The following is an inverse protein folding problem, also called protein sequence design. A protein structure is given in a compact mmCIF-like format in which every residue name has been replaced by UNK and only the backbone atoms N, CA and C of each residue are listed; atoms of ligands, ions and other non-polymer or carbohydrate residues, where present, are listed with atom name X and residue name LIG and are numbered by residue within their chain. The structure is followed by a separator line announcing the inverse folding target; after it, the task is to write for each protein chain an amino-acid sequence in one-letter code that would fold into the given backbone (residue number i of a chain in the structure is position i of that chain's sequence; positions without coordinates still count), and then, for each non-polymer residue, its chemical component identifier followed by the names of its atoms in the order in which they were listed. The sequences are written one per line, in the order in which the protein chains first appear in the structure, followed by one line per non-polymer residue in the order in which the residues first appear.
data_IF_942896325940
#
_entry.id   IF_942896325940
#
_cell.length_a   1.000
_cell.length_b   1.000
_cell.length_c   1.000
_cell.angle_alpha   90.00
_cell.angle_beta   90.00
_cell.angle_gamma   90.00
#
_symmetry.space_group_name_H-M   'P 1'
#
loop_
_entity.id
_entity.type
_entity.pdbx_description
1 polymer ?
#
# COMPACT_ATOMS: atom_id res chain seq x y z
N UNK A 1 1.31 59.86 40.96
CA UNK A 1 2.00 59.45 39.60
C UNK A 1 2.90 58.26 39.86
N UNK A 2 2.72 57.21 39.52
CA UNK A 2 2.42 56.24 37.67
C UNK A 2 2.05 55.58 37.71
N UNK A 3 0.31 55.06 36.91
CA UNK A 3 0.39 54.23 35.84
C UNK A 3 1.38 53.81 35.17
N UNK A 4 1.17 52.20 34.63
CA UNK A 4 -0.70 51.85 34.21
C UNK A 4 -0.09 50.43 33.93
N UNK A 5 -1.23 49.43 33.61
CA UNK A 5 -1.28 48.20 33.13
C UNK A 5 0.15 47.14 33.27
N UNK A 6 -0.39 45.73 33.17
CA UNK A 6 -1.18 44.80 33.05
C UNK A 6 -1.33 45.01 31.47
N UNK A 7 -0.68 43.18 30.90
CA UNK A 7 -1.44 42.61 30.10
C UNK A 7 -0.75 41.95 28.86
N UNK A 8 -0.50 40.69 29.12
CA UNK A 8 -0.34 39.48 28.33
C UNK A 8 -0.16 39.41 26.53
N UNK A 9 0.97 38.46 26.50
CA UNK A 9 0.70 37.74 25.27
C UNK A 9 1.57 36.67 25.34
N UNK A 10 1.54 35.77 26.05
CA UNK A 10 1.96 34.18 25.81
C UNK A 10 1.19 33.99 25.02
N UNK A 11 1.68 33.84 23.27
CA UNK A 11 1.22 32.98 22.66
C UNK A 11 1.83 32.08 22.89
N UNK A 12 1.17 31.16 23.42
CA UNK A 12 0.73 29.50 23.20
C UNK A 12 0.65 29.22 21.63
N UNK A 13 1.91 28.99 21.05
CA UNK A 13 1.39 28.21 19.67
C UNK A 13 1.30 26.88 20.41
N UNK A 14 -0.22 26.53 20.13
CA UNK A 14 -0.77 25.17 20.22
C UNK A 14 -0.90 24.30 18.77
N UNK A 15 0.50 24.26 18.48
CA UNK A 15 0.68 23.96 16.87
C UNK A 15 0.41 22.49 17.10
N UNK A 16 -0.70 21.38 17.65
CA UNK A 16 -0.89 20.39 17.95
C UNK A 16 -0.18 19.88 16.20
N UNK A 17 0.21 18.19 16.71
CA UNK A 17 1.00 17.56 15.22
C UNK A 17 0.32 17.67 14.59
N UNK A 18 -0.03 17.86 13.37
CA UNK A 18 -0.88 17.32 12.48
C UNK A 18 -0.15 16.44 11.71
N UNK A 19 -1.04 15.18 12.72
CA UNK A 19 -0.27 13.54 12.83
C UNK A 19 -1.31 13.29 11.19
N UNK A 20 -0.38 12.84 10.56
CA UNK A 20 -0.62 12.17 9.29
C UNK A 20 -1.81 10.72 9.42
N UNK A 21 -3.01 11.09 9.62
CA UNK A 21 -4.18 10.32 9.33
C UNK A 21 -4.02 8.98 8.49
N UNK A 22 -2.93 7.76 9.70
CA UNK A 22 -3.03 6.68 8.76
C UNK A 22 -4.47 5.61 8.56
N UNK A 23 -5.05 5.80 7.25
CA UNK A 23 -6.27 4.65 7.63
C UNK A 23 -5.79 3.79 6.86
N UNK A 24 -7.17 2.33 6.90
CA UNK A 24 -6.71 0.97 6.67
C UNK A 24 -8.06 0.80 5.91
N UNK A 25 -7.75 0.69 4.14
CA UNK A 25 -9.07 -0.12 3.99
C UNK A 25 -9.22 -1.57 3.56
N UNK A 26 -10.22 -2.01 4.18
CA UNK A 26 -10.19 -3.82 3.67
C UNK A 26 -11.32 -3.38 2.41
N UNK A 27 -10.73 -4.93 2.31
CA UNK A 27 -10.93 -5.47 0.40
C UNK A 27 -11.43 -6.55 0.08
N UNK A 28 -12.56 -7.19 -0.32
CA UNK A 28 -12.68 -8.88 -0.23
C UNK A 28 -12.41 -8.70 -1.93
N UNK A 29 -11.83 -10.17 -2.35
CA UNK A 29 -11.62 -10.12 -3.66
C UNK A 29 -13.29 -10.31 -4.52
N UNK A 30 -13.17 -10.06 -5.70
CA UNK A 30 -14.66 -9.71 -6.22
C UNK A 30 -15.03 -10.95 -7.04
N UNK A 31 -13.78 -11.74 -7.57
CA UNK A 31 -14.10 -12.79 -8.44
C UNK A 31 -12.98 -14.52 -7.65
N UNK A 32 -13.43 -15.31 -8.47
CA UNK A 32 -12.78 -16.39 -8.12
C UNK A 32 -11.08 -16.70 -8.21
N UNK A 33 -10.45 -15.80 -9.38
CA UNK A 33 -9.53 -16.29 -9.33
C UNK A 33 -8.34 -15.45 -8.38
N UNK A 34 -9.19 -14.00 -8.15
CA UNK A 34 -8.70 -13.14 -6.63
C UNK A 34 -9.06 -14.39 -5.69
N UNK A 35 -10.56 -14.18 -5.19
CA UNK A 35 -9.93 -15.51 -4.34
C UNK A 35 -9.16 -16.27 -4.26
N UNK A 36 -8.98 -17.30 -5.13
CA UNK A 36 -7.91 -18.23 -5.14
C UNK A 36 -6.43 -17.81 -4.32
N UNK A 37 -5.93 -16.58 -4.97
CA UNK A 37 -5.06 -15.74 -5.07
C UNK A 37 -4.88 -14.97 -3.39
N UNK A 38 -5.47 -14.22 -3.21
CA UNK A 38 -5.80 -13.60 -2.24
C UNK A 38 -7.44 -13.18 -2.28
N UNK A 39 -7.45 -14.07 -0.57
CA UNK A 39 -9.12 -14.14 -0.01
C UNK A 39 -9.52 -12.48 -0.22
N UNK A 40 -9.26 -11.71 0.19
CA UNK A 40 -9.02 -10.18 0.61
C UNK A 40 -7.85 -9.74 0.97
N UNK A 41 -7.80 -8.14 0.99
CA UNK A 41 -6.51 -7.28 0.82
C UNK A 41 -6.44 -5.89 2.14
N UNK A 42 -5.89 -5.63 2.83
CA UNK A 42 -5.80 -4.40 3.15
C UNK A 42 -5.22 -3.90 2.74
N UNK A 43 -5.13 -2.30 2.87
CA UNK A 43 -4.19 -0.85 2.28
C UNK A 43 -4.43 -0.41 3.06
N UNK A 44 -2.71 0.13 3.67
CA UNK A 44 -2.50 1.32 4.56
C UNK A 44 -2.18 2.25 3.70
N UNK A 45 -2.92 3.12 3.82
CA UNK A 45 -3.14 4.56 3.26
C UNK A 45 -2.40 6.03 4.07
N UNK A 46 -1.69 6.20 3.82
CA UNK A 46 -1.74 7.71 4.63
C UNK A 46 -1.97 8.48 3.76
N UNK A 47 -3.05 9.63 4.18
CA UNK A 47 -2.92 10.94 3.94
C UNK A 47 -2.28 11.91 4.09
N UNK A 48 -1.78 12.06 2.96
CA UNK A 48 -1.12 13.74 3.50
C UNK A 48 -2.01 14.94 2.90
N UNK A 49 -1.21 16.02 3.66
CA UNK A 49 -2.20 17.31 3.78
C UNK A 49 -2.68 17.69 1.98
N UNK A 50 -2.19 17.10 1.51
CA UNK A 50 -2.97 17.36 0.33
C UNK A 50 -3.89 16.59 -0.35
N UNK A 51 -4.08 15.27 0.14
CA UNK A 51 -5.17 14.68 -0.21
C UNK A 51 -4.72 13.10 -1.29
N UNK A 52 -3.80 12.85 -1.06
CA UNK A 52 -2.74 12.68 -1.85
C UNK A 52 -3.25 10.91 -1.39
N UNK A 53 -3.44 9.82 -1.83
CA UNK A 53 -3.27 8.50 -1.43
C UNK A 53 -2.14 7.73 -1.80
N UNK A 54 -1.54 7.60 -0.54
CA UNK A 54 0.09 6.48 -0.87
C UNK A 54 -0.60 5.46 -0.12
N UNK A 55 -0.73 4.54 -0.76
CA UNK A 55 -0.47 2.71 -0.50
C UNK A 55 0.63 2.46 0.32
N UNK A 56 0.81 1.80 1.09
CA UNK A 56 1.95 1.26 2.26
C UNK A 56 2.97 0.10 1.97
N UNK A 57 1.07 -0.22 2.28
CA UNK A 57 1.49 -1.73 2.65
C UNK A 57 0.52 -2.48 2.04
N UNK A 58 0.45 -3.86 1.24
CA UNK A 58 -0.96 -4.74 0.98
C UNK A 58 -0.68 -5.64 2.37
N UNK A 59 -1.91 -5.83 2.81
CA UNK A 59 -1.68 -7.30 3.66
C UNK A 59 -2.73 -8.07 3.06
N UNK A 60 -1.86 -9.01 2.61
CA UNK A 60 -2.59 -10.03 1.63
C UNK A 60 -3.15 -11.17 2.58
N UNK A 61 -4.56 -11.33 2.80
CA UNK A 61 -5.41 -12.19 3.96
C UNK A 61 -5.63 -13.27 3.26
N UNK A 62 -4.44 -14.30 2.70
CA UNK A 62 -4.02 -15.41 2.17
C UNK A 62 -3.43 -16.18 3.64
N UNK A 63 -3.59 -17.25 3.73
CA UNK A 63 -3.04 -18.19 4.82
C UNK A 63 -1.39 -18.38 5.23
N UNK A 64 -0.78 -17.63 4.53
CA UNK A 64 0.71 -17.28 4.56
C UNK A 64 1.71 -16.04 4.22
N UNK A 65 0.95 -14.93 5.32
CA UNK A 65 1.53 -14.08 5.48
C UNK A 65 1.37 -12.62 4.85
N UNK A 66 1.34 -11.78 5.12
CA UNK A 66 2.03 -10.62 5.06
C UNK A 66 3.02 -9.82 3.63
N UNK A 67 3.00 -8.97 2.75
CA UNK A 67 4.16 -8.80 1.72
C UNK A 67 4.26 -7.31 2.05
N UNK A 68 5.32 -6.62 2.16
CA UNK A 68 6.03 -5.25 2.13
C UNK A 68 5.69 -5.25 0.81
N UNK A 69 5.08 -3.84 0.38
CA UNK A 69 5.11 -2.87 -1.08
C UNK A 69 5.74 -2.10 -0.75
N UNK A 70 6.86 -1.08 -1.74
CA UNK A 70 7.22 -0.47 -2.46
C UNK A 70 6.78 0.45 -3.38
N UNK A 71 6.15 1.62 -3.07
CA UNK A 71 5.73 2.45 -4.23
C UNK A 71 7.04 2.94 -5.07
N UNK A 72 6.79 2.42 -6.00
CA UNK A 72 7.77 2.77 -7.69
C UNK A 72 7.94 1.24 -8.56
N UNK A 73 8.81 1.34 -9.52
CA UNK A 73 8.87 0.20 -10.00
C UNK A 73 9.54 0.73 -11.44
N UNK A 74 10.22 -0.70 -12.25
CA UNK A 74 10.83 -0.04 -13.93
C UNK A 74 9.42 0.25 -14.37
N UNK A 75 9.84 1.75 -15.77
CA UNK A 75 8.26 2.14 -16.10
C UNK A 75 8.40 1.02 -17.25
N UNK A 76 9.24 -0.15 -18.10
CA UNK A 76 8.74 -0.97 -18.54
C UNK A 76 7.65 -1.80 -18.27
N UNK A 77 7.32 -1.99 -16.73
CA UNK A 77 6.71 -2.49 -16.40
C UNK A 77 4.53 -2.36 -16.62
N UNK A 78 5.00 -0.99 -17.41
CA UNK A 78 3.19 -0.09 -17.87
C UNK A 78 3.20 -0.76 -19.16
N UNK A 79 4.42 -1.02 -19.46
CA UNK A 79 4.36 -1.53 -21.52
C UNK A 79 4.21 -2.88 -21.51
N UNK A 80 3.84 -3.67 -20.38
CA UNK A 80 3.37 -5.12 -20.12
C UNK A 80 1.97 -5.21 -19.65
N UNK A 81 1.61 -4.11 -19.71
CA UNK A 81 -0.10 -4.09 -19.43
C UNK A 81 -0.90 -4.17 -20.70
N UNK A 82 -2.27 -4.97 -20.71
CA UNK A 82 -2.84 -5.46 -21.41
C UNK A 82 -3.42 -4.00 -22.47
N UNK A 83 -3.48 -4.28 -23.52
CA UNK A 83 -3.71 -2.57 -24.38
C UNK A 83 -5.00 -2.10 -23.59
N UNK A 84 -4.86 -0.84 -23.49
CA UNK A 84 -6.47 0.06 -22.78
C UNK A 84 -5.95 0.42 -21.33
N UNK A 85 -5.65 -0.70 -20.53
CA UNK A 85 -5.46 -0.72 -18.96
C UNK A 85 -4.78 0.82 -18.66
N UNK A 86 -5.17 1.77 -18.08
CA UNK A 86 -4.56 2.66 -17.32
C UNK A 86 -4.18 2.69 -16.00
N UNK A 87 -3.20 1.84 -15.61
CA UNK A 87 -2.64 1.28 -14.46
C UNK A 87 -1.54 2.26 -14.11
N UNK A 88 -1.30 3.43 -13.49
CA UNK A 88 -0.13 4.23 -13.52
C UNK A 88 1.02 4.09 -12.26
N UNK A 89 0.30 3.76 -10.87
CA UNK A 89 0.72 3.58 -9.91
C UNK A 89 1.03 2.32 -9.80
N UNK A 90 2.72 2.20 -9.62
CA UNK A 90 3.40 0.82 -9.36
C UNK A 90 3.90 0.82 -8.43
N UNK A 91 4.01 -0.69 -7.73
CA UNK A 91 4.08 -1.40 -6.29
C UNK A 91 5.11 -2.34 -6.64
N UNK A 92 6.39 -2.50 -6.50
CA UNK A 92 7.48 -3.37 -5.87
C UNK A 92 7.15 -4.48 -5.10
N UNK A 93 6.81 -6.04 -5.22
CA UNK A 93 6.64 -6.64 -4.30
C UNK A 93 8.25 -6.58 -3.54
N UNK A 94 8.36 -6.39 -2.43
CA UNK A 94 9.86 -6.65 -1.42
C UNK A 94 9.64 -8.26 -1.25
N UNK A 95 10.87 -8.91 -1.60
CA UNK A 95 10.71 -10.23 -1.49
C UNK A 95 11.34 -10.90 -0.01
N UNK A 96 11.69 -10.23 0.81
CA UNK A 96 11.19 -10.51 2.49
C UNK A 96 9.89 -11.31 3.32
N UNK A 97 10.12 -11.56 3.87
CA UNK A 97 9.20 -12.32 4.70
C UNK A 97 8.26 -13.18 3.51
N UNK A 98 6.80 -13.00 3.81
CA UNK A 98 5.83 -13.43 2.49
C UNK A 98 6.05 -12.70 1.10
N UNK A 99 6.96 -12.21 0.63
CA UNK A 99 6.82 -11.21 -0.30
C UNK A 99 7.21 -12.39 -1.32
N UNK A 100 8.04 -13.29 -0.85
CA UNK A 100 8.54 -14.21 -2.11
C UNK A 100 7.78 -15.31 -2.71
N UNK A 101 7.08 -15.37 -1.14
CA UNK A 101 5.76 -16.67 -1.72
C UNK A 101 4.50 -15.70 -2.39
N UNK A 102 4.48 -14.58 -2.27
CA UNK A 102 3.29 -13.40 -3.12
C UNK A 102 4.10 -13.69 -4.68
N UNK A 103 5.37 -13.10 -4.80
CA UNK A 103 5.55 -13.14 -6.22
C UNK A 103 5.74 -14.23 -6.57
N UNK A 104 5.79 -15.87 -6.32
CA UNK A 104 5.36 -17.14 -6.76
C UNK A 104 3.76 -17.29 -7.15
N UNK A 105 3.42 -16.95 -6.23
CA UNK A 105 1.86 -17.09 -6.52
C UNK A 105 1.49 -16.42 -7.73
N UNK A 106 1.57 -14.78 -7.41
CA UNK A 106 1.21 -14.12 -8.83
C UNK A 106 1.57 -14.14 -10.28
N UNK A 107 2.93 -14.36 -9.86
CA UNK A 107 3.79 -14.51 -11.16
C UNK A 107 4.80 -15.77 -11.30
N UNK A 108 4.29 -17.36 -11.59
CA UNK A 108 5.08 -18.25 -11.15
C UNK A 108 6.37 -18.12 -12.44
N UNK A 109 7.20 -18.05 -11.55
CA UNK A 109 8.65 -18.11 -12.58
C UNK A 109 9.56 -16.94 -12.54
N UNK A 110 9.05 -15.93 -12.42
CA UNK A 110 9.26 -14.13 -12.09
C UNK A 110 10.76 -14.13 -11.46
N UNK A 111 11.49 -13.56 -11.66
CA UNK A 111 12.37 -13.34 -10.95
C UNK A 111 12.06 -11.80 -9.65
N UNK A 112 11.32 -10.92 -10.01
CA UNK A 112 10.62 -9.84 -9.66
C UNK A 112 9.02 -9.55 -9.90
N UNK A 113 7.87 -9.23 -9.54
CA UNK A 113 6.91 -8.51 -9.36
C UNK A 113 6.06 -7.54 -9.16
N UNK A 114 5.28 -6.63 -9.59
CA UNK A 114 5.18 -5.29 -9.25
C UNK A 114 3.59 -5.40 -9.33
N UNK A 115 2.76 -4.84 -8.73
CA UNK A 115 1.49 -4.48 -8.89
C UNK A 115 1.32 -3.25 -9.38
N UNK A 116 0.45 -3.21 -10.37
CA UNK A 116 0.47 -1.86 -11.14
C UNK A 116 -1.45 -1.47 -10.54
N UNK A 117 -1.31 -0.44 -10.39
CA UNK A 117 -3.18 0.20 -10.09
C UNK A 117 -3.39 1.39 -10.57
N UNK A 118 -4.96 1.54 -11.21
CA UNK A 118 -5.29 2.66 -10.98
C UNK A 118 -5.31 4.17 -9.97
N UNK A 119 -5.93 5.07 -10.63
CA UNK A 119 -6.11 5.84 -9.07
C UNK A 119 -7.08 4.97 -7.36
N UNK A 120 -6.34 4.82 -6.62
CA UNK A 120 -7.36 4.43 -5.65
C UNK A 120 -8.11 5.66 -4.71
N UNK A 121 -9.60 5.32 -4.84
CA UNK A 121 -10.22 6.21 -3.78
C UNK A 121 -11.22 5.39 -2.46
N UNK A 122 -11.36 5.64 -1.58
CA UNK A 122 -12.21 5.17 -0.83
C UNK A 122 -13.68 5.12 -0.95
N UNK A 123 -14.20 3.74 -1.00
CA UNK A 123 -15.28 3.56 -1.33
C UNK A 123 -15.56 2.39 -2.42
N UNK A 124 -14.80 2.77 -3.59
CA UNK A 124 -14.51 2.65 -4.91
C UNK A 124 -13.96 0.83 -4.69
N UNK A 125 -14.32 0.24 -5.82
CA UNK A 125 -13.90 -0.86 -5.91
C UNK A 125 -12.10 -0.97 -6.70
N UNK A 126 -11.21 -1.10 -6.52
CA UNK A 126 -9.74 -1.49 -6.94
C UNK A 126 -9.51 -3.04 -8.04
N UNK A 127 -8.47 -2.58 -8.83
CA UNK A 127 -8.00 -3.15 -9.61
C UNK A 127 -6.31 -3.68 -10.02
N UNK A 128 -6.08 -4.77 -9.42
CA UNK A 128 -4.69 -4.94 -9.45
C UNK A 128 -4.20 -5.63 -10.78
N UNK A 129 -3.28 -4.91 -11.10
CA UNK A 129 -2.38 -6.31 -12.50
C UNK A 129 -0.94 -6.73 -12.12
N UNK A 130 -0.79 -7.78 -11.73
CA UNK A 130 0.54 -7.83 -11.69
C UNK A 130 1.26 -8.24 -12.84
N UNK A 131 2.74 -7.52 -12.44
CA UNK A 131 3.44 -7.36 -13.97
C UNK A 131 5.07 -8.34 -13.08
N UNK A 132 5.26 -9.50 -13.79
CA UNK A 132 6.37 -10.15 -13.58
C UNK A 132 8.14 -9.58 -14.42
N UNK A 133 9.08 -9.96 -14.16
CA UNK A 133 10.20 -9.61 -14.88
C UNK A 133 10.41 -11.15 -15.09
N UNK A 134 11.17 -11.72 -15.93
CA UNK A 134 11.64 -13.34 -15.91
C UNK A 134 13.48 -13.00 -16.46
N UNK A 135 13.86 -14.14 -16.23
CA UNK A 135 15.61 -14.02 -16.65
C UNK A 135 15.92 -13.60 -17.64
N UNK A 136 15.31 -13.51 -18.92
CA UNK A 136 15.35 -13.15 -20.33
C UNK A 136 14.89 -11.85 -20.34
N UNK A 137 15.14 -10.75 -19.07
CA UNK A 137 14.37 -9.74 -18.72
C UNK A 137 13.36 -8.74 -19.21
N UNK A 138 12.65 -9.67 -19.76
CA UNK A 138 11.31 -9.63 -20.35
C UNK A 138 10.51 -9.33 -19.31
N UNK A 139 9.68 -8.47 -19.01
CA UNK A 139 8.31 -8.09 -18.47
C UNK A 139 7.03 -8.20 -18.85
N UNK A 140 6.27 -9.44 -18.38
CA UNK A 140 4.96 -10.30 -18.72
C UNK A 140 3.88 -9.69 -17.23
N UNK A 141 2.52 -9.57 -18.20
CA UNK A 141 1.23 -9.38 -17.26
C UNK A 141 1.08 -10.57 -16.81
N UNK A 142 0.72 -10.72 -15.46
CA UNK A 142 0.49 -12.54 -14.98
C UNK A 142 -0.91 -12.90 -15.06
N UNK A 143 -1.17 -11.76 -13.85
CA UNK A 143 -3.10 -11.55 -13.28
C UNK A 143 -3.05 -10.46 -13.18
N UNK A 144 -4.87 -9.98 -13.40
CA UNK A 144 -5.19 -9.66 -13.31
C UNK A 144 -6.33 -9.47 -11.42
N UNK A 145 -6.32 -8.76 -10.73
CA UNK A 145 -7.02 -9.33 -9.06
C UNK A 145 -7.83 -7.85 -9.10
N UNK A 146 -9.02 -8.50 -9.04
CA UNK A 146 -10.18 -7.80 -8.47
C UNK A 146 -11.00 -7.65 -6.80
N UNK A 147 -10.76 -6.43 -6.39
CA UNK A 147 -11.60 -6.37 -5.34
C UNK A 147 -12.26 -5.65 -4.82
N UNK A 148 -13.40 -5.78 -4.51
CA UNK A 148 -14.45 -4.74 -3.58
C UNK A 148 -14.48 -3.96 -2.22
N UNK A 149 -14.33 -2.88 -2.59
CA UNK A 149 -14.70 -2.41 -0.96
C UNK A 149 -15.59 -3.02 -0.05
N UNK A 150 -14.99 -3.31 1.37
CA UNK A 150 -15.60 -3.72 2.47
C UNK A 150 -16.01 -2.38 3.40
N UNK A 151 -15.31 -1.80 3.64
CA UNK A 151 -15.38 -1.27 4.39
C UNK A 151 -13.83 -0.25 4.94
N UNK A 152 -13.42 1.02 5.79
CA UNK A 152 -12.56 1.19 6.71
C UNK A 152 -12.29 0.78 7.96
N UNK A 153 -11.24 -0.22 7.94
CA UNK A 153 -10.64 -0.63 9.32
C UNK A 153 -9.70 -0.34 10.00
N UNK A 154 -10.14 0.46 10.81
CA UNK A 154 -9.63 0.71 12.13
C UNK A 154 -8.97 -0.37 13.14
N UNK A 155 -7.42 -0.27 13.18
CA UNK A 155 -6.48 -0.75 14.47
C UNK A 155 -7.33 -0.61 15.44
N UNK A 156 -7.31 -1.94 16.11
CA UNK A 156 -7.84 -1.73 17.96
C UNK A 156 -6.21 -0.25 18.43
N UNK A 157 -7.21 0.20 19.16
CA UNK A 157 -6.42 1.50 19.90
C UNK A 157 -5.24 0.65 20.62
N UNK A 158 -4.12 0.43 20.54
CA UNK A 158 -3.11 0.41 21.55
C UNK A 158 -2.57 -0.58 20.32
N UNK A 159 -2.81 -1.10 19.26
CA UNK A 159 -2.34 -1.96 18.12
C UNK A 159 -0.66 -1.48 17.43
N UNK A 160 0.31 -0.90 18.11
CA UNK A 160 1.50 -0.50 17.05
C UNK A 160 2.21 -1.88 16.48
N UNK A 161 2.03 -1.75 15.07
CA UNK A 161 2.82 -2.68 14.49
C UNK A 161 3.71 -2.41 14.74
N UNK A 162 4.41 -3.68 15.34
CA UNK A 162 5.99 -4.27 15.90
C UNK A 162 6.84 -3.58 14.95
N UNK A 163 7.91 -2.93 14.78
CA UNK A 163 8.65 -3.03 13.64
C UNK A 163 8.98 -5.00 13.72
N UNK A 164 9.36 -5.40 12.77
CA UNK A 164 10.13 -6.52 12.96
C UNK A 164 11.66 -6.76 13.61
N UNK A 165 11.43 -6.93 14.70
CA UNK A 165 12.82 -6.92 15.30
C UNK A 165 14.13 -7.30 15.02
N UNK A 166 14.24 -7.78 13.62
CA UNK A 166 14.99 -8.27 12.75
C UNK A 166 15.98 -7.56 12.12
N UNK A 167 15.10 -5.84 11.82
CA UNK A 167 15.90 -5.03 11.27
C UNK A 167 17.07 -4.28 11.98
N UNK A 168 18.62 -4.77 11.23
CA UNK A 168 19.48 -4.31 11.85
C UNK A 168 20.20 -2.43 11.56
N UNK A 169 19.31 -1.70 12.16
CA UNK A 169 19.46 -0.46 11.92
C UNK A 169 18.85 0.72 12.81
N UNK A 170 19.81 0.42 14.33
CA UNK A 170 20.52 1.61 14.61
C UNK A 170 21.71 1.59 15.69
N UNK A 171 22.75 1.86 15.06
CA UNK A 171 23.84 1.94 15.73
C UNK A 171 24.47 3.22 15.06
#
# INVERSE_FOLDING_TARGET
MKRLATGLLLLALMAGPAAAETRFWAYDAADRVTQALTRGITIEIRRNFFGAVSVQRLFSTTARGSAEIRRGGPAATRAALPAGIRANDIYGIVKEGDGRGLVRALCPGADDAWLLTGRIRQGDPITLHAVGRWADGAYRHCVTLSYSYRGEWTLPEGAVPQPDETSPSAR
#
